data_IF_671892945929
#
_entry.id   IF_671892945929
#
_cell.length_a   1.000
_cell.length_b   1.000
_cell.length_c   1.000
_cell.angle_alpha   90.00
_cell.angle_beta   90.00
_cell.angle_gamma   90.00
#
_symmetry.space_group_name_H-M   'P 1'
#
loop_
_entity.id
_entity.type
_entity.pdbx_description
1 polymer ?
#
# COMPACT_ATOMS: atom_id res chain seq x y z
N UNK A 1 22.64 -1.41 10.29
CA UNK A 1 21.31 -1.37 9.88
C UNK A 1 20.29 -0.71 11.16
N UNK A 2 19.90 0.03 11.20
CA UNK A 2 18.54 0.57 12.53
C UNK A 2 17.50 0.01 11.42
N UNK A 3 16.88 -0.98 11.68
CA UNK A 3 15.43 -1.15 11.83
C UNK A 3 14.99 -0.68 12.79
N UNK A 4 14.07 0.36 11.92
CA UNK A 4 12.87 0.82 13.06
C UNK A 4 12.55 0.01 13.56
N UNK A 5 12.57 0.05 15.17
CA UNK A 5 11.67 -1.12 15.81
C UNK A 5 9.77 -1.15 15.35
N UNK A 6 9.58 0.41 15.32
CA UNK A 6 7.88 0.42 14.31
C UNK A 6 8.24 -0.47 13.14
N UNK A 7 8.95 -1.02 12.16
CA UNK A 7 8.74 -1.42 11.06
C UNK A 7 9.08 -2.53 11.00
N UNK A 8 9.95 -2.95 12.13
CA UNK A 8 9.89 -4.47 12.37
C UNK A 8 8.52 -4.97 12.54
N UNK A 9 7.64 -4.48 13.58
CA UNK A 9 6.41 -4.56 14.00
C UNK A 9 5.19 -4.10 13.18
N UNK A 10 5.29 -3.68 11.88
CA UNK A 10 4.71 -3.35 11.23
C UNK A 10 4.77 -4.47 9.95
N UNK A 11 5.74 -5.04 9.70
CA UNK A 11 5.88 -6.30 9.28
C UNK A 11 5.13 -7.61 10.17
N UNK A 12 5.38 -7.13 11.18
CA UNK A 12 5.17 -8.66 12.19
C UNK A 12 3.57 -8.56 12.03
N UNK A 13 2.89 -7.34 12.10
CA UNK A 13 1.39 -7.49 12.00
C UNK A 13 0.54 -7.96 10.62
N UNK A 14 1.46 -8.08 9.35
CA UNK A 14 1.17 -7.82 7.97
C UNK A 14 0.73 -6.57 7.83
N UNK A 15 0.60 -5.44 7.88
CA UNK A 15 0.58 -4.00 8.02
C UNK A 15 1.91 -3.75 7.14
N UNK A 16 1.49 -4.78 5.76
CA UNK A 16 2.91 -4.21 4.62
C UNK A 16 3.20 -3.15 4.18
N UNK A 17 1.61 -2.51 3.29
CA UNK A 17 1.43 -1.13 3.07
C UNK A 17 1.86 -0.13 3.88
N UNK A 18 1.28 0.10 5.24
CA UNK A 18 1.91 1.03 6.22
C UNK A 18 3.49 0.65 6.62
N UNK A 19 3.91 0.01 6.43
CA UNK A 19 5.29 -0.39 6.76
C UNK A 19 6.27 0.28 5.37
N UNK A 20 5.87 0.22 4.40
CA UNK A 20 6.10 0.42 3.03
C UNK A 20 6.19 2.46 3.09
N UNK A 21 4.55 2.75 3.19
CA UNK A 21 4.57 4.33 3.50
C UNK A 21 5.72 4.92 4.38
N UNK A 22 5.75 4.39 5.35
CA UNK A 22 6.70 4.51 6.76
C UNK A 22 7.89 4.88 6.05
N UNK A 23 8.34 3.91 5.43
CA UNK A 23 9.68 3.88 4.62
C UNK A 23 10.03 5.12 3.71
N UNK A 24 9.32 5.16 3.12
CA UNK A 24 8.88 6.50 1.99
C UNK A 24 8.76 7.36 2.79
N UNK A 25 8.00 7.67 3.63
CA UNK A 25 7.90 9.38 4.14
C UNK A 25 9.01 9.57 5.49
N UNK A 26 9.57 8.70 5.73
CA UNK A 26 11.06 9.08 6.50
C UNK A 26 11.90 8.86 5.87
N UNK A 27 11.93 8.71 4.12
CA UNK A 27 13.40 9.21 3.48
C UNK A 27 12.76 10.37 2.64
N UNK A 28 11.25 10.70 2.42
CA UNK A 28 11.30 12.13 1.60
C UNK A 28 11.26 12.74 3.00
N UNK A 29 11.32 12.92 3.96
CA UNK A 29 10.91 13.94 4.77
C UNK A 29 10.19 14.72 5.30
N UNK A 30 8.47 14.25 4.37
CA UNK A 30 7.44 14.76 3.94
C UNK A 30 7.05 14.75 5.59
N UNK A 31 7.40 14.16 6.74
CA UNK A 31 7.39 13.40 8.12
C UNK A 31 6.96 14.70 9.02
N UNK A 32 8.12 15.71 8.33
CA UNK A 32 8.03 17.11 9.18
C UNK A 32 6.80 18.10 8.84
N UNK A 33 6.53 18.06 8.30
CA UNK A 33 5.05 18.88 7.53
C UNK A 33 3.58 18.06 7.42
N UNK A 34 3.64 17.04 7.62
CA UNK A 34 2.59 16.76 8.05
C UNK A 34 1.92 16.81 9.46
N UNK A 35 0.70 17.09 10.13
CA UNK A 35 0.78 16.85 10.86
C UNK A 35 -0.12 15.39 11.61
N UNK A 36 0.05 15.20 12.83
CA UNK A 36 -0.20 13.77 13.21
C UNK A 36 -1.50 12.70 12.53
N UNK A 37 -2.26 13.80 12.48
CA UNK A 37 -3.06 12.77 12.15
C UNK A 37 -3.48 13.17 10.51
N UNK A 38 -2.65 13.46 9.88
CA UNK A 38 -2.06 13.45 8.13
C UNK A 38 -1.61 12.68 8.04
N UNK A 39 -0.59 12.38 9.26
CA UNK A 39 0.36 11.34 8.75
C UNK A 39 0.09 10.18 8.97
N UNK A 40 -1.01 9.94 9.48
CA UNK A 40 -2.06 8.52 10.41
C UNK A 40 -2.53 7.89 9.58
N UNK A 41 -3.27 8.70 8.50
CA UNK A 41 -4.21 8.98 7.52
C UNK A 41 -4.00 8.57 5.97
N UNK A 42 -2.21 8.89 5.63
CA UNK A 42 -1.23 8.36 4.80
C UNK A 42 -1.08 7.00 4.85
N UNK A 43 -0.56 6.98 6.28
CA UNK A 43 -0.53 5.38 6.08
C UNK A 43 -1.28 4.44 6.36
N UNK A 44 -2.87 4.84 6.97
CA UNK A 44 -3.47 3.89 6.43
C UNK A 44 -4.13 3.66 5.24
N UNK A 45 -3.84 4.97 4.89
CA UNK A 45 -4.60 4.74 3.06
C UNK A 45 -3.66 3.95 2.30
N UNK A 46 -2.36 3.83 1.86
CA UNK A 46 -1.70 3.48 1.31
C UNK A 46 -1.59 1.38 1.92
N UNK A 47 -1.84 1.41 3.32
CA UNK A 47 -2.14 0.15 3.34
C UNK A 47 -3.75 -0.50 3.28
N UNK A 48 -4.67 0.46 2.95
CA UNK A 48 -5.78 0.18 2.68
C UNK A 48 -5.87 -0.24 1.07
N UNK A 49 -4.85 0.51 0.33
CA UNK A 49 -4.72 0.52 -1.07
C UNK A 49 -4.36 -0.94 -1.59
N UNK A 50 -2.73 -1.30 -0.57
CA UNK A 50 -1.89 -2.43 -0.58
C UNK A 50 -3.32 -3.53 -0.48
N UNK A 51 -4.36 -3.54 0.53
CA UNK A 51 -4.80 -5.11 0.28
C UNK A 51 -6.04 -5.00 -0.36
N UNK A 52 -6.61 -3.76 -0.94
CA UNK A 52 -7.61 -3.60 -2.26
C UNK A 52 -6.56 -4.32 -3.86
N UNK A 53 -5.37 -3.87 -3.71
CA UNK A 53 -4.35 -4.44 -4.78
C UNK A 53 -4.38 -6.21 -4.83
N UNK A 54 -3.85 -6.22 -3.30
CA UNK A 54 -3.68 -7.68 -3.15
C UNK A 54 -4.72 -8.27 -3.56
N UNK A 55 -6.04 -7.95 -2.99
CA UNK A 55 -7.26 -8.86 -3.76
C UNK A 55 -7.90 -8.95 -4.66
N UNK A 56 -7.43 -7.69 -5.44
CA UNK A 56 -7.76 -7.91 -7.10
C UNK A 56 -6.82 -8.46 -7.54
N UNK A 57 -5.08 -8.39 -7.76
CA UNK A 57 -4.50 -9.41 -8.22
C UNK A 57 -4.68 -10.69 -7.61
N UNK A 58 -5.54 -11.22 -6.79
CA UNK A 58 -5.06 -12.58 -6.49
C UNK A 58 -6.42 -12.90 -7.22
N UNK A 59 -7.67 -12.13 -7.32
CA UNK A 59 -9.16 -12.49 -8.15
C UNK A 59 -8.35 -12.30 -9.46
N UNK A 60 -6.88 -11.54 -10.03
CA UNK A 60 -7.00 -12.08 -11.93
C UNK A 60 -5.94 -13.36 -11.63
N UNK A 61 -5.41 -13.48 -10.61
CA UNK A 61 -4.64 -14.74 -11.50
C UNK A 61 -5.63 -15.89 -11.08
N UNK A 62 -6.74 -15.77 -10.18
CA UNK A 62 -8.01 -16.84 -10.70
C UNK A 62 -8.69 -16.97 -11.54
N UNK A 63 -8.82 -15.79 -11.85
CA UNK A 63 -9.96 -15.86 -13.14
C UNK A 63 -9.32 -16.31 -14.55
N UNK A 64 -8.12 -16.56 -14.43
CA UNK A 64 -7.58 -17.08 -15.74
C UNK A 64 -7.23 -16.41 -17.14
N UNK A 65 -7.90 -15.03 -17.21
CA UNK A 65 -7.87 -14.35 -18.14
C UNK A 65 -7.25 -14.37 -19.25
N UNK A 66 -7.78 -15.22 -20.08
CA UNK A 66 -7.44 -15.53 -21.18
C UNK A 66 -6.38 -13.93 -22.34
N UNK A 67 -6.85 -12.85 -22.16
CA UNK A 67 -6.05 -11.65 -22.47
C UNK A 67 -6.05 -11.16 -20.81
N UNK A 68 -4.49 -10.21 -21.33
CA UNK A 68 -4.33 -9.12 -20.19
C UNK A 68 -5.05 -8.43 -20.35
N UNK A 69 -6.63 -7.67 -19.85
CA UNK A 69 -7.38 -6.86 -20.02
C UNK A 69 -7.12 -5.97 -18.10
N UNK A 70 -6.80 -4.48 -19.20
CA UNK A 70 -6.92 -3.59 -17.96
C UNK A 70 -7.93 -2.91 -17.50
N UNK A 71 -8.41 -2.29 -16.55
CA UNK A 71 -9.65 -1.55 -16.63
C UNK A 71 -9.68 -0.57 -17.28
N UNK A 72 -8.24 0.19 -18.27
CA UNK A 72 -8.64 0.48 -19.03
C UNK A 72 -9.22 0.48 -20.56
N UNK A 73 -9.22 -1.12 -20.37
CA UNK A 73 -10.13 -1.90 -21.44
C UNK A 73 -11.65 -1.91 -21.64
N UNK A 74 -12.01 -1.08 -20.90
CA UNK A 74 -13.46 -1.10 -20.72
C UNK A 74 -14.19 -0.23 -21.17
N UNK A 75 -15.16 -0.81 -22.19
CA UNK A 75 -15.67 0.02 -23.19
C UNK A 75 -16.89 0.75 -22.63
N UNK A 76 -17.22 1.58 -22.21
CA UNK A 76 -18.16 2.25 -21.25
C UNK A 76 -19.55 2.47 -22.24
N UNK A 77 -19.36 1.92 -23.39
CA UNK A 77 -20.73 2.38 -24.49
C UNK A 77 -22.21 1.64 -23.33
#
# INVERSE_FOLDING_TARGET
>A
MLTHPTLDLLHQLGLNGMAKAFGEVEASGEAATLTHPEWLALLLDQEASYRRDRRLLARLRYARLRHQAAVEDVDYR
#
